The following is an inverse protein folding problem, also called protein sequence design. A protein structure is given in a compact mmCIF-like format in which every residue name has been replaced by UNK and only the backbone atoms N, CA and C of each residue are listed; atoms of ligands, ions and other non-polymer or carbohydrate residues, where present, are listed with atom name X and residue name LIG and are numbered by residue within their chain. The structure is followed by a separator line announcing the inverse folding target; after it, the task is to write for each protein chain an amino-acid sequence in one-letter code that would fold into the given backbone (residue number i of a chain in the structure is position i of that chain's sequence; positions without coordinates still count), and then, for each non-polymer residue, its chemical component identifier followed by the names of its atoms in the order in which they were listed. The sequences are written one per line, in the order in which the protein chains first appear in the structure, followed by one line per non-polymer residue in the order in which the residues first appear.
data_IF_589645145368
#
_entry.id   IF_589645145368
#
_cell.length_a   1.000
_cell.length_b   1.000
_cell.length_c   1.000
_cell.angle_alpha   90.00
_cell.angle_beta   90.00
_cell.angle_gamma   90.00
#
_symmetry.space_group_name_H-M   'P 1'
#
loop_
_entity.id
_entity.type
_entity.pdbx_description
1 polymer ?
#
# COMPACT_ATOMS: atom_id res chain seq x y z
N UNK A 1 4.37 13.40 2.79
CA UNK A 1 3.08 12.15 3.46
C UNK A 1 3.57 11.41 2.79
N UNK A 2 3.12 9.75 3.04
CA UNK A 2 3.72 9.03 2.27
C UNK A 2 2.36 8.57 1.26
N UNK A 3 2.40 8.83 -0.40
CA UNK A 3 1.32 8.34 -0.69
C UNK A 3 0.59 7.01 -0.78
N UNK A 4 2.03 6.00 -1.27
CA UNK A 4 1.61 4.60 -1.29
C UNK A 4 0.92 3.82 0.66
N UNK A 5 1.99 4.23 1.20
CA UNK A 5 1.79 4.37 2.65
C UNK A 5 -0.09 4.74 3.11
N UNK A 6 -0.55 5.84 2.93
CA UNK A 6 -2.12 6.17 3.54
C UNK A 6 -2.77 5.15 2.08
N UNK A 7 -2.14 4.77 0.71
CA UNK A 7 -3.06 4.20 0.15
C UNK A 7 -3.24 2.33 0.59
N UNK A 8 -1.88 1.79 0.98
CA UNK A 8 -1.69 0.45 1.44
C UNK A 8 -2.65 0.72 3.16
N UNK A 9 -2.50 1.32 3.66
CA UNK A 9 -3.40 1.77 4.97
C UNK A 9 -5.22 1.37 4.74
N UNK A 10 -5.51 2.46 4.23
CA UNK A 10 -6.73 2.55 3.87
C UNK A 10 -7.40 0.91 3.01
N UNK A 11 -6.65 0.23 2.10
CA UNK A 11 -7.25 -1.07 1.75
C UNK A 11 -6.66 -1.77 2.60
N UNK A 12 -6.35 -1.77 3.55
CA UNK A 12 -5.94 -3.08 4.84
C UNK A 12 -7.60 -2.88 5.83
N UNK A 13 -7.55 -1.54 6.03
CA UNK A 13 -8.43 -1.24 6.81
C UNK A 13 -10.03 -1.69 6.45
N UNK A 14 -9.96 -0.94 5.00
CA UNK A 14 -11.77 -1.01 4.17
C UNK A 14 -11.52 -2.69 3.59
N UNK A 15 -10.39 -3.85 3.57
CA UNK A 15 -10.87 -4.92 3.39
C UNK A 15 -10.54 -6.45 4.26
N UNK A 16 -10.38 -5.79 5.65
CA UNK A 16 -9.91 -6.54 7.00
C UNK A 16 -8.53 -7.27 6.77
N UNK A 17 -7.52 -6.98 5.66
CA UNK A 17 -6.22 -7.58 5.26
C UNK A 17 -5.11 -6.97 6.41
N UNK A 18 -4.91 -8.30 7.47
CA UNK A 18 -3.66 -7.92 8.31
C UNK A 18 -2.13 -7.55 7.49
N UNK A 19 -1.69 -6.57 7.94
CA UNK A 19 -0.27 -6.21 7.82
C UNK A 19 0.48 -7.46 7.80
N UNK A 20 0.60 -8.33 8.74
CA UNK A 20 1.39 -10.01 8.66
C UNK A 20 0.66 -10.87 7.27
N UNK A 21 -0.39 -10.76 6.64
CA UNK A 21 -0.74 -11.59 5.55
C UNK A 21 0.30 -10.73 4.36
N UNK A 22 0.25 -9.31 4.10
CA UNK A 22 1.24 -8.40 3.05
C UNK A 22 2.43 -9.08 3.37
N UNK A 23 3.33 -8.60 4.81
CA UNK A 23 4.53 -9.13 4.82
C UNK A 23 4.50 -10.90 4.35
N UNK A 24 3.86 -11.64 4.73
CA UNK A 24 4.24 -13.09 4.13
C UNK A 24 4.16 -12.90 2.62
N UNK A 25 2.69 -12.50 2.44
CA UNK A 25 2.98 -12.18 0.70
C UNK A 25 4.03 -12.16 0.22
N UNK A 26 4.83 -10.64 0.42
CA UNK A 26 5.82 -10.51 0.33
C UNK A 26 7.23 -10.53 0.34
N UNK A 27 7.36 -11.77 1.41
CA UNK A 27 8.38 -12.18 1.71
C UNK A 27 9.16 -11.53 2.69
N UNK A 28 8.73 -10.56 3.39
CA UNK A 28 9.61 -9.16 4.06
C UNK A 28 8.81 -9.46 5.79
N UNK A 29 9.85 -8.57 6.14
CA UNK A 29 9.76 -8.40 7.73
C UNK A 29 8.08 -7.32 7.90
N UNK A 30 7.32 -7.67 8.89
CA UNK A 30 6.45 -6.86 9.19
C UNK A 30 6.34 -5.82 9.40
N UNK A 31 7.55 -5.26 10.23
CA UNK A 31 8.17 -4.25 10.57
C UNK A 31 8.22 -3.00 9.71
N UNK A 32 8.71 -3.54 8.34
CA UNK A 32 8.86 -2.97 7.11
C UNK A 32 7.03 -2.68 6.61
N UNK A 33 6.00 -3.28 6.37
CA UNK A 33 4.61 -2.95 6.49
C UNK A 33 4.61 -1.96 7.69
N UNK A 34 4.80 -2.22 8.50
CA UNK A 34 4.27 -1.37 10.27
C UNK A 34 4.97 0.19 9.74
N UNK A 35 6.08 0.33 8.82
CA UNK A 35 6.67 1.96 8.70
C UNK A 35 5.60 2.38 7.53
N UNK A 36 5.10 1.68 6.73
CA UNK A 36 4.46 2.57 5.55
C UNK A 36 3.22 2.09 5.96
N UNK A 37 2.48 1.73 6.43
CA UNK A 37 1.20 2.60 6.88
C UNK A 37 1.05 3.48 8.25
N UNK A 38 2.44 3.25 9.04
CA UNK A 38 2.34 4.38 9.51
C UNK A 38 3.47 5.85 9.39
N UNK A 39 3.34 6.10 8.10
CA UNK A 39 4.24 7.04 7.57
C UNK A 39 5.42 7.06 7.76
N UNK A 40 6.06 6.36 8.57
CA UNK A 40 7.17 6.46 8.89
C UNK A 40 8.38 6.14 7.65
N UNK A 41 7.94 5.75 6.69
CA UNK A 41 9.27 5.49 5.36
C UNK A 41 7.90 5.14 4.64
N UNK A 42 8.41 5.59 3.03
CA UNK A 42 7.55 5.43 1.97
C UNK A 42 8.37 3.91 1.36
N UNK A 43 7.68 3.15 0.98
CA UNK A 43 7.52 2.21 -0.13
C UNK A 43 8.39 2.98 -1.34
N UNK A 44 9.24 2.09 -1.79
CA UNK A 44 9.77 2.52 -3.37
C UNK A 44 8.86 2.25 -4.54
N UNK A 45 8.84 2.54 -5.38
CA UNK A 45 8.21 2.81 -6.70
C UNK A 45 7.97 1.18 -7.21
N UNK A 46 9.80 0.06 -7.01
CA UNK A 46 9.20 -1.03 -6.97
C UNK A 46 8.53 -1.97 -6.08
N UNK A 47 8.34 -1.48 -4.76
CA UNK A 47 8.10 -2.28 -3.72
C UNK A 47 6.27 -1.73 -3.72
N UNK A 48 6.07 -0.70 -4.47
CA UNK A 48 4.47 -0.33 -4.88
C UNK A 48 4.11 -1.60 -5.76
N UNK A 49 4.77 -1.50 -6.91
CA UNK A 49 4.14 -2.79 -7.82
C UNK A 49 4.45 -3.83 -7.19
N UNK A 50 5.31 -5.01 -6.35
CA UNK A 50 4.73 -5.71 -5.26
C UNK A 50 3.88 -5.76 -4.57
N UNK A 51 3.70 -4.38 -4.08
CA UNK A 51 2.70 -4.20 -2.96
C UNK A 51 0.95 -4.93 -3.64
N UNK A 52 0.72 -4.17 -4.70
CA UNK A 52 -0.08 -4.38 -5.95
C UNK A 52 -0.73 -6.27 -6.22
N UNK A 53 1.01 -6.64 -6.85
CA UNK A 53 0.79 -8.18 -7.04
C UNK A 53 0.22 -9.10 -5.38
N UNK A 54 1.23 -8.72 -4.22
CA UNK A 54 0.56 -9.46 -3.33
C UNK A 54 -1.14 -8.75 -3.22
N UNK A 55 -1.74 -8.03 -3.20
CA UNK A 55 -2.83 -7.56 -2.75
C UNK A 55 -4.12 -8.62 -3.79
N UNK A 56 -3.42 -8.48 -5.25
CA UNK A 56 -4.10 -9.53 -6.06
C UNK A 56 -4.18 -10.77 -5.77
N UNK A 57 -3.00 -11.21 -5.07
CA UNK A 57 -3.12 -12.50 -5.02
C UNK A 57 -3.62 -12.58 -3.66
N UNK A 58 -3.94 -11.88 -2.78
CA UNK A 58 -4.78 -11.66 -1.84
C UNK A 58 -6.22 -11.46 -1.83
N UNK A 59 -6.69 -10.50 -2.63
CA UNK A 59 -8.00 -10.10 -2.75
C UNK A 59 -7.67 -9.22 -3.96
N UNK A 60 -8.46 -9.34 -5.51
CA UNK A 60 -8.20 -8.56 -6.20
C UNK A 60 -8.65 -7.00 -6.49
N UNK A 61 -9.83 -7.22 -5.67
CA UNK A 61 -10.74 -6.03 -5.28
C UNK A 61 -9.82 -5.17 -4.45
N UNK A 62 -8.85 -5.30 -3.38
CA UNK A 62 -8.25 -4.86 -3.05
C UNK A 62 -7.11 -4.14 -3.46
N UNK A 63 -6.36 -5.09 -4.70
CA UNK A 63 -5.85 -4.44 -5.19
C UNK A 63 -5.83 -3.35 -6.21
N UNK A 64 -7.26 -3.19 -6.78
CA UNK A 64 -7.61 -2.34 -7.95
C UNK A 64 -7.86 -1.22 -6.99
N UNK A 65 -8.33 -1.67 -5.80
CA UNK A 65 -8.61 -0.17 -4.64
C UNK A 65 -7.54 0.84 -4.64
N UNK A 66 -6.46 -0.55 -4.16
CA UNK A 66 -4.96 0.19 -4.10
C UNK A 66 -4.20 1.20 -4.88
N UNK A 67 -4.90 0.85 -6.40
CA UNK A 67 -3.67 1.38 -7.41
C UNK A 67 -4.68 2.84 -7.67
N UNK A 68 -5.85 2.79 -7.68
CA UNK A 68 -6.61 3.87 -7.48
C UNK A 68 -6.44 5.21 -6.56
N UNK A 69 -6.41 4.84 -5.43
CA UNK A 69 -5.83 5.33 -4.25
C UNK A 69 -4.70 6.11 -4.21
N UNK A 70 -3.65 5.10 -4.69
CA UNK A 70 -2.07 5.69 -5.22
C UNK A 70 -2.11 6.61 -6.04
N UNK A 71 -2.84 6.45 -7.40
CA UNK A 71 -2.78 7.58 -8.25
C UNK A 71 -3.68 8.75 -8.25
N UNK A 72 -4.89 8.88 -7.19
CA UNK A 72 -5.67 9.78 -6.82
C UNK A 72 -4.85 10.76 -5.73
N UNK A 73 -4.49 9.92 -4.91
CA UNK A 73 -3.02 10.90 -3.85
C UNK A 73 -2.00 11.05 -4.85
N UNK A 74 -1.53 10.74 -6.29
CA UNK A 74 -0.50 11.23 -6.46
C UNK A 74 -0.79 12.36 -7.85
N UNK A 75 -2.16 12.58 -7.85
CA UNK A 75 -2.68 13.52 -8.28
C UNK A 75 -2.65 15.14 -7.30
N UNK A 76 -3.29 14.61 -6.62
CA UNK A 76 -3.60 15.89 -5.52
C UNK A 76 -2.17 16.33 -5.27
N UNK A 77 -1.18 15.57 -4.84
CA UNK A 77 0.04 16.06 -4.40
C UNK A 77 0.62 16.81 -5.51
N UNK A 78 0.33 16.70 -7.08
CA UNK A 78 0.91 17.63 -7.60
C UNK A 78 -0.37 18.87 -7.83
N UNK A 79 -1.12 19.44 -7.20
CA UNK A 79 -2.31 20.44 -7.86
C UNK A 79 -1.83 21.17 -6.15
N UNK A 80 -0.74 21.15 -5.28
CA UNK A 80 0.03 21.74 -4.18
C UNK A 80 1.64 22.27 -5.08
N UNK A 81 2.13 21.67 -5.84
CA UNK A 81 2.91 22.42 -6.69
C UNK A 81 3.60 23.33 -7.73
#
# INVERSE_FOLDING_TARGET
MGRAGKALKQVLETYDISQYSIAVALGIERTSVYRWVHELRDPTAETVVEILKALEGINPAAAETFIKLYLVNALENNKES
#
